data_IF_445661599607
#
_entry.id   IF_445661599607
#
_cell.length_a   1.000
_cell.length_b   1.000
_cell.length_c   1.000
_cell.angle_alpha   90.00
_cell.angle_beta   90.00
_cell.angle_gamma   90.00
#
_symmetry.space_group_name_H-M   'P 1'
#
loop_
_entity.id
_entity.type
_entity.pdbx_description
1 polymer ?
#
# COMPACT_ATOMS: atom_id res chain seq x y z
N UNK A 1 -0.11 -19.73 -27.66
CA UNK A 1 -1.47 -20.20 -26.89
C UNK A 1 -0.95 -20.52 -25.69
N UNK A 2 -1.70 -20.10 -24.61
CA UNK A 2 -1.48 -19.78 -22.76
C UNK A 2 -1.58 -20.88 -22.23
N UNK A 3 -0.49 -21.64 -21.73
CA UNK A 3 -0.65 -22.61 -20.63
C UNK A 3 -1.13 -22.09 -19.58
N UNK A 4 -2.41 -21.76 -19.06
CA UNK A 4 -2.76 -21.50 -17.41
C UNK A 4 -2.86 -23.36 -16.76
N UNK A 5 -2.30 -23.53 -15.38
CA UNK A 5 -2.03 -24.66 -15.11
C UNK A 5 -1.53 -24.97 -13.39
N UNK A 6 -2.23 -24.05 -12.83
CA UNK A 6 -1.87 -23.73 -11.01
C UNK A 6 -0.95 -24.95 -10.92
N UNK A 7 0.20 -24.18 -9.53
CA UNK A 7 0.34 -24.29 -8.43
C UNK A 7 0.33 -22.87 -7.57
N UNK A 8 -0.47 -23.03 -6.15
CA UNK A 8 -0.24 -21.77 -5.39
C UNK A 8 1.04 -21.00 -5.10
N UNK A 9 1.32 -19.65 -5.42
CA UNK A 9 2.31 -18.80 -4.63
C UNK A 9 2.46 -17.59 -5.69
N UNK A 10 1.12 -16.88 -5.81
CA UNK A 10 0.80 -15.96 -6.59
C UNK A 10 1.90 -14.73 -6.09
N UNK A 11 2.95 -14.73 -6.46
CA UNK A 11 3.57 -13.48 -7.01
C UNK A 11 2.86 -12.37 -7.54
N UNK A 12 1.94 -12.05 -7.20
CA UNK A 12 1.93 -10.91 -8.18
C UNK A 12 2.28 -9.59 -7.93
N UNK A 13 1.55 -8.37 -8.36
CA UNK A 13 2.26 -7.03 -8.35
C UNK A 13 1.62 -6.79 -6.89
N UNK A 14 0.92 -7.20 -5.98
CA UNK A 14 0.56 -7.36 -4.84
C UNK A 14 0.97 -7.85 -3.95
N UNK A 15 1.78 -8.68 -4.17
CA UNK A 15 3.18 -9.61 -3.56
C UNK A 15 4.47 -8.25 -2.99
N UNK A 16 4.75 -7.64 -3.91
CA UNK A 16 5.89 -6.78 -3.78
C UNK A 16 5.16 -5.46 -2.93
N UNK A 17 3.57 -4.65 -3.63
CA UNK A 17 3.03 -4.01 -2.82
C UNK A 17 2.84 -4.21 -1.20
N UNK A 18 2.60 -5.33 -1.11
CA UNK A 18 2.13 -6.26 0.47
C UNK A 18 3.62 -6.24 1.22
N UNK A 19 4.88 -6.72 0.70
CA UNK A 19 6.09 -6.49 1.29
C UNK A 19 6.61 -4.82 1.73
N UNK A 20 6.36 -3.98 0.50
CA UNK A 20 6.37 -2.70 0.75
C UNK A 20 5.82 -1.97 2.07
N UNK A 21 3.95 -2.61 2.12
CA UNK A 21 3.44 -1.89 3.45
C UNK A 21 3.57 -2.55 4.02
N UNK A 22 4.23 -4.15 4.74
CA UNK A 22 4.55 -4.61 6.23
C UNK A 22 6.04 -3.78 6.21
N UNK A 23 6.58 -3.52 5.42
CA UNK A 23 8.24 -3.06 5.73
C UNK A 23 7.89 -1.25 6.58
N UNK A 24 7.33 -0.77 5.91
CA UNK A 24 6.91 0.47 6.00
C UNK A 24 5.92 0.47 7.45
N UNK A 25 5.25 -0.64 7.62
CA UNK A 25 3.96 -0.84 8.58
C UNK A 25 5.55 -1.28 9.98
N UNK A 26 6.46 -2.14 9.70
CA UNK A 26 7.19 -2.67 10.81
C UNK A 26 8.25 -1.47 11.24
N UNK A 27 8.69 -0.38 9.88
CA UNK A 27 9.56 0.48 10.12
C UNK A 27 9.81 1.36 11.70
N UNK A 28 10.95 1.38 12.18
CA UNK A 28 10.98 2.02 13.62
C UNK A 28 9.91 1.19 14.96
N UNK A 29 9.94 0.02 14.63
CA UNK A 29 9.01 -0.50 15.57
C UNK A 29 7.43 -0.27 15.24
N UNK A 30 7.22 0.27 14.10
CA UNK A 30 5.90 0.84 14.20
C UNK A 30 5.48 1.94 14.19
N UNK A 31 7.11 2.70 14.30
CA UNK A 31 6.53 3.99 15.00
C UNK A 31 5.75 4.98 13.68
N UNK A 32 6.69 4.45 12.27
CA UNK A 32 6.68 5.22 10.79
C UNK A 32 4.81 4.90 10.09
N UNK A 33 3.91 3.88 10.84
CA UNK A 33 2.58 3.85 9.71
C UNK A 33 1.90 4.93 10.62
N UNK A 34 2.21 5.29 11.62
CA UNK A 34 1.30 6.65 12.06
C UNK A 34 2.27 7.92 11.58
N UNK A 35 3.08 8.23 11.24
CA UNK A 35 3.83 9.55 10.50
C UNK A 35 2.84 10.08 9.73
N UNK A 36 2.98 11.72 9.92
CA UNK A 36 1.69 12.39 8.84
C UNK A 36 2.94 12.37 7.68
N UNK A 37 2.56 12.04 6.32
CA UNK A 37 3.48 12.47 4.99
C UNK A 37 3.40 13.99 5.14
N UNK A 38 4.40 14.61 4.28
CA UNK A 38 4.72 16.04 4.93
C UNK A 38 3.53 16.81 3.76
N UNK A 39 3.62 18.22 3.84
CA UNK A 39 2.99 18.80 2.23
C UNK A 39 1.32 18.46 2.71
N UNK A 40 1.02 17.67 3.91
CA UNK A 40 -0.56 17.43 4.04
C UNK A 40 -1.61 16.03 3.67
N UNK A 41 -0.24 14.99 3.17
CA UNK A 41 -0.57 14.12 2.95
C UNK A 41 -0.72 14.21 1.47
N UNK A 42 -0.52 12.76 0.93
CA UNK A 42 -0.67 11.98 -0.46
C UNK A 42 -1.81 12.14 -1.52
N UNK A 43 -2.50 12.86 -2.43
CA UNK A 43 -3.69 12.64 -3.27
C UNK A 43 -3.54 11.80 -3.67
N UNK A 44 -3.95 10.46 -3.97
CA UNK A 44 -4.15 8.79 -4.84
C UNK A 44 -4.70 8.64 -4.99
N UNK A 45 -5.53 7.84 -5.83
CA UNK A 45 -6.71 6.61 -6.35
C UNK A 45 -6.08 5.24 -6.00
N UNK A 46 -6.89 4.83 -5.03
CA UNK A 46 -6.71 3.26 -4.87
C UNK A 46 -6.62 2.31 -5.26
N UNK A 47 -5.86 1.39 -5.11
CA UNK A 47 -5.55 0.55 -6.34
C UNK A 47 -6.37 -0.81 -6.41
N UNK A 48 -7.01 -0.88 -4.98
CA UNK A 48 -8.24 -1.47 -4.96
C UNK A 48 -9.25 -1.61 -5.56
N UNK A 49 -10.33 -0.45 -5.19
CA UNK A 49 -11.69 0.02 -5.85
C UNK A 49 -11.57 1.69 -6.63
N UNK A 50 -10.15 2.02 -7.10
CA UNK A 50 -10.21 3.63 -7.71
C UNK A 50 -10.49 4.62 -7.17
N UNK A 51 -11.21 4.91 -5.98
CA UNK A 51 -11.20 5.77 -4.90
C UNK A 51 -10.31 6.73 -5.29
N UNK A 52 -10.72 7.74 -5.30
CA UNK A 52 -9.66 9.12 -4.93
C UNK A 52 -9.77 9.53 -3.35
N UNK A 53 -8.33 9.54 -2.78
CA UNK A 53 -8.07 9.62 -1.56
C UNK A 53 -6.68 10.28 -1.09
N UNK A 54 -6.48 10.91 -0.01
CA UNK A 54 -5.27 11.38 0.56
C UNK A 54 -5.07 10.51 1.69
N UNK A 55 -3.63 10.15 1.26
CA UNK A 55 -2.97 9.25 2.01
C UNK A 55 -2.22 9.97 2.92
N UNK A 56 -2.88 10.27 4.82
CA UNK A 56 -1.92 11.00 5.76
C UNK A 56 -1.14 10.46 6.04
N UNK A 57 -0.78 9.42 6.17
CA UNK A 57 0.46 8.79 6.77
C UNK A 57 1.10 7.61 5.76
N UNK A 58 2.21 7.53 6.28
CA UNK A 58 3.18 6.61 5.53
C UNK A 58 2.32 5.49 5.21
N UNK A 59 1.72 5.16 5.94
CA UNK A 59 0.76 3.90 5.86
C UNK A 59 -0.47 4.46 6.24
N UNK A 60 -1.75 4.07 5.33
CA UNK A 60 -2.98 4.74 5.43
C UNK A 60 -4.19 3.31 4.61
N UNK A 61 -5.29 3.15 5.47
CA UNK A 61 -6.07 2.44 4.74
C UNK A 61 -7.39 3.38 3.93
N UNK A 62 -7.66 2.60 2.82
CA UNK A 62 -8.79 3.61 1.87
C UNK A 62 -10.03 3.66 2.73
N UNK A 63 -10.47 4.61 2.31
CA UNK A 63 -11.96 4.30 3.72
C UNK A 63 -13.23 4.17 3.25
N UNK A 64 -13.13 3.38 1.76
CA UNK A 64 -14.13 2.97 1.02
C UNK A 64 -14.35 1.67 0.81
N UNK A 65 -12.98 1.28 0.77
CA UNK A 65 -12.73 -0.47 0.30
C UNK A 65 -12.07 -1.12 1.57
N UNK A 66 -11.10 -0.28 2.29
CA UNK A 66 -10.25 -0.88 3.29
C UNK A 66 -9.08 -1.11 2.86
N UNK A 67 -8.59 -0.93 1.69
CA UNK A 67 -7.68 -1.37 0.79
C UNK A 67 -6.26 -1.17 2.05
N UNK A 68 -5.11 -1.46 2.45
CA UNK A 68 -4.24 -0.74 2.93
C UNK A 68 -2.79 -0.44 1.74
N UNK A 69 -2.82 0.65 1.95
CA UNK A 69 -1.90 1.70 1.02
C UNK A 69 -0.63 1.87 2.07
N UNK A 70 0.61 2.24 1.15
CA UNK A 70 1.94 2.47 2.13
C UNK A 70 3.10 3.24 0.70
N UNK A 71 3.68 4.18 1.50
CA UNK A 71 4.78 4.69 0.97
C UNK A 71 5.93 4.90 0.96
N UNK A 72 6.97 4.56 1.34
CA UNK A 72 8.46 4.99 1.75
C UNK A 72 8.36 6.01 1.68
N UNK A 73 9.26 6.49 2.92
CA UNK A 73 10.05 7.79 3.27
C UNK A 73 10.56 8.75 1.99
N UNK A 74 11.23 7.47 1.22
CA UNK A 74 12.14 8.62 0.33
C UNK A 74 11.97 9.48 -0.91
N UNK A 75 10.32 8.92 -0.89
CA UNK A 75 9.32 8.60 -2.37
C UNK A 75 7.83 8.90 -1.73
N UNK A 76 7.57 9.56 -0.77
CA UNK A 76 6.49 10.33 -0.42
C UNK A 76 6.11 11.22 -0.68
N UNK A 77 6.20 11.68 -1.46
CA UNK A 77 5.84 13.38 -2.61
C UNK A 77 5.01 12.42 -3.75
N UNK A 78 5.77 11.73 -4.27
CA UNK A 78 5.00 10.93 -5.60
C UNK A 78 4.30 9.64 -5.49
N UNK A 79 2.99 9.77 -5.92
CA UNK A 79 1.80 9.10 -6.07
C UNK A 79 2.23 7.87 -6.54
N UNK A 80 2.83 7.84 -7.86
CA UNK A 80 3.05 6.59 -8.23
C UNK A 80 3.72 5.52 -7.40
N UNK A 81 4.52 6.01 -6.72
CA UNK A 81 5.38 5.21 -5.77
C UNK A 81 4.60 4.67 -4.46
N UNK A 82 3.57 4.84 -4.37
CA UNK A 82 2.24 4.10 -3.43
C UNK A 82 2.32 3.04 -3.87
N UNK A 83 2.34 1.68 -2.83
CA UNK A 83 2.16 0.34 -2.98
C UNK A 83 0.77 -0.03 -2.11
N UNK A 84 0.16 -0.79 -2.80
CA UNK A 84 -1.06 -1.11 -2.07
C UNK A 84 -1.00 -2.70 -2.22
N UNK A 85 -1.20 -3.50 -0.88
CA UNK A 85 -0.90 -4.68 -0.40
C UNK A 85 -2.03 -5.30 -0.95
N UNK A 86 -2.73 -5.25 -1.38
CA UNK A 86 -3.79 -6.33 -1.94
C UNK A 86 -5.50 -6.16 -0.86
N UNK A 87 -6.25 -6.42 -2.13
CA UNK A 87 -7.95 -6.73 -1.61
C UNK A 87 -8.15 -7.35 0.05
N UNK A 88 -7.57 -8.31 -0.25
CA UNK A 88 -7.23 -9.55 1.31
C UNK A 88 -6.41 -8.91 2.75
N UNK A 89 -5.98 -7.98 2.19
CA UNK A 89 -4.72 -8.01 3.03
C UNK A 89 -5.13 -7.21 4.25
N UNK A 90 -4.92 -7.67 5.57
CA UNK A 90 -5.23 -7.24 6.91
C UNK A 90 -4.17 -6.67 7.36
N UNK A 91 -3.80 -5.82 8.22
CA UNK A 91 -2.95 -5.22 9.09
C UNK A 91 -2.83 -6.43 10.05
N UNK A 92 -1.46 -6.65 10.95
CA UNK A 92 -1.16 -7.78 11.90
C UNK A 92 -1.75 -6.68 13.31
#
# INVERSE_FOLDING_TARGET
>A
MGSCGSCGSGAGPFSEGRELVEFVYQAHGGALRGQPVPDGGLAIKCHGCGTAFTLRTFVDICPDCGGVHAVSPPRRSDPVNVQFAGPDFALP
#
